data_IF_525454190345
#
_entry.id   IF_525454190345
#
_cell.length_a   1.000
_cell.length_b   1.000
_cell.length_c   1.000
_cell.angle_alpha   90.00
_cell.angle_beta   90.00
_cell.angle_gamma   90.00
#
_symmetry.space_group_name_H-M   'P 1'
#
loop_
_entity.id
_entity.type
_entity.pdbx_description
1 polymer ?
#
# COMPACT_ATOMS: atom_id res chain seq x y z
N UNK A 1 -2.30 5.09 10.63
CA UNK A 1 -1.05 4.22 10.06
C UNK A 1 0.59 4.47 9.23
N UNK A 2 1.14 4.12 10.15
CA UNK A 2 2.76 4.56 9.62
C UNK A 2 3.19 3.56 9.05
N UNK A 3 4.77 4.50 8.73
CA UNK A 3 5.54 3.39 7.86
C UNK A 3 4.81 3.18 6.38
N UNK A 4 4.14 3.52 5.85
CA UNK A 4 4.18 3.64 4.16
C UNK A 4 4.55 3.84 3.18
N UNK A 5 5.70 3.48 3.53
CA UNK A 5 6.90 3.79 3.08
C UNK A 5 6.82 2.76 1.44
N UNK A 6 7.73 2.79 0.58
CA UNK A 6 8.19 2.25 -0.72
C UNK A 6 8.64 0.50 -0.08
N UNK A 7 8.74 -0.23 -0.81
CA UNK A 7 9.27 -1.44 -0.37
C UNK A 7 8.48 -2.07 0.76
N UNK A 8 7.96 -1.05 1.92
CA UNK A 8 7.37 -1.53 3.16
C UNK A 8 5.72 -2.24 2.77
N UNK A 9 5.46 -1.73 2.02
CA UNK A 9 3.84 -1.66 1.18
C UNK A 9 4.06 -1.32 0.28
N UNK A 10 3.49 -2.29 -0.73
CA UNK A 10 3.63 -4.11 -0.65
C UNK A 10 4.96 -4.26 -0.20
N UNK A 11 5.00 -5.36 0.39
CA UNK A 11 6.28 -5.85 1.04
C UNK A 11 7.39 -6.16 0.40
N UNK A 12 8.26 -5.75 -0.33
CA UNK A 12 9.20 -6.05 -1.22
C UNK A 12 10.03 -7.52 -0.08
N UNK A 13 9.90 -7.90 0.87
CA UNK A 13 10.48 -9.15 1.12
C UNK A 13 9.63 -10.70 0.85
N UNK A 14 8.13 -10.02 0.96
CA UNK A 14 7.11 -10.83 0.23
C UNK A 14 7.00 -11.18 -0.89
N UNK A 15 7.28 -10.06 -1.87
CA UNK A 15 7.51 -10.00 -3.56
C UNK A 15 8.85 -10.89 -3.70
N UNK A 16 9.58 -10.66 -2.99
CA UNK A 16 11.13 -11.74 -3.70
C UNK A 16 10.32 -13.34 -3.20
N UNK A 17 9.50 -13.41 -2.64
CA UNK A 17 9.56 -14.66 -2.18
C UNK A 17 8.47 -15.53 -3.17
N UNK A 18 8.31 -15.00 -4.16
CA UNK A 18 7.52 -15.65 -5.03
C UNK A 18 8.52 -15.63 -6.44
N UNK A 19 8.27 -16.89 -6.94
CA UNK A 19 8.29 -16.77 -8.34
C UNK A 19 7.60 -16.71 -9.59
N UNK A 20 6.35 -17.15 -9.19
CA UNK A 20 5.20 -17.23 -10.47
C UNK A 20 4.81 -16.11 -10.58
N UNK A 21 4.02 -15.33 -11.74
CA UNK A 21 3.84 -13.82 -11.88
C UNK A 21 2.24 -13.86 -11.49
N UNK A 22 1.23 -14.98 -11.64
CA UNK A 22 0.08 -15.29 -10.94
C UNK A 22 0.23 -14.98 -9.28
N UNK A 23 1.18 -15.46 -8.72
CA UNK A 23 1.36 -15.43 -7.26
C UNK A 23 1.69 -14.05 -7.11
N UNK A 24 2.36 -13.46 -7.46
CA UNK A 24 2.72 -12.17 -7.33
C UNK A 24 1.78 -10.99 -7.25
N UNK A 25 0.63 -11.00 -8.07
CA UNK A 25 -0.46 -9.98 -8.04
C UNK A 25 -1.75 -10.68 -6.92
N UNK A 26 -1.48 -12.01 -6.60
CA UNK A 26 -2.09 -12.15 -5.13
C UNK A 26 -1.33 -11.81 -3.73
N UNK A 27 -0.14 -11.71 -4.23
CA UNK A 27 0.59 -10.74 -2.82
C UNK A 27 0.29 -9.08 -2.80
N UNK A 28 0.21 -8.96 -4.34
CA UNK A 28 0.11 -7.50 -4.19
C UNK A 28 -0.95 -7.05 -3.98
N UNK A 29 -2.20 -7.58 -4.38
CA UNK A 29 -3.72 -7.80 -3.81
C UNK A 29 -3.92 -7.82 -2.40
N UNK A 30 -3.14 -8.84 -1.85
CA UNK A 30 -3.42 -8.97 -0.12
C UNK A 30 -2.64 -7.87 0.71
N UNK A 31 -1.61 -7.04 0.11
CA UNK A 31 -0.96 -6.01 0.96
C UNK A 31 -1.98 -4.93 0.59
N UNK A 32 -2.86 -4.55 -0.80
CA UNK A 32 -3.38 -3.32 -1.11
C UNK A 32 -4.48 -3.51 -0.03
N UNK A 33 -5.37 -4.96 0.06
CA UNK A 33 -6.29 -5.33 1.04
C UNK A 33 -5.98 -5.17 2.56
N UNK A 34 -4.55 -5.19 3.37
CA UNK A 34 -4.05 -5.33 4.64
C UNK A 34 -4.30 -3.25 4.33
N UNK A 35 -3.80 -2.94 3.45
CA UNK A 35 -4.19 -0.93 3.72
C UNK A 35 -4.91 -0.52 4.12
N UNK A 36 -6.21 -1.25 2.83
CA UNK A 36 -7.40 -0.65 3.16
C UNK A 36 -8.63 -0.89 4.13
N UNK A 37 -7.78 -2.17 5.08
CA UNK A 37 -8.41 -2.57 6.15
C UNK A 37 -7.81 -1.80 7.20
N UNK A 38 -6.34 -1.11 7.11
CA UNK A 38 -5.92 -0.47 8.21
C UNK A 38 -6.44 0.86 7.86
N UNK A 39 -6.83 1.49 7.04
CA UNK A 39 -7.51 2.77 6.44
C UNK A 39 -8.76 2.92 7.09
N UNK A 40 -9.77 2.32 6.99
CA UNK A 40 -11.04 1.70 7.20
C UNK A 40 -10.98 1.48 9.03
N UNK A 41 -9.80 1.53 9.37
CA UNK A 41 -10.14 0.92 11.24
C UNK A 41 -11.08 2.28 11.52
N UNK A 42 -10.23 3.78 10.83
CA UNK A 42 -10.28 5.36 11.34
C UNK A 42 -11.55 5.38 11.34
N UNK A 43 -12.34 6.05 12.29
CA UNK A 43 -13.94 6.39 12.27
C UNK A 43 -13.41 8.14 12.01
N UNK A 44 -13.36 8.48 12.64
CA UNK A 44 -13.17 9.93 12.56
C UNK A 44 -11.77 10.62 11.09
N UNK A 45 -10.71 10.76 11.75
CA UNK A 45 -9.33 11.18 11.43
C UNK A 45 -8.45 10.02 10.83
N UNK A 46 -8.22 9.98 9.66
CA UNK A 46 -7.15 9.34 9.09
C UNK A 46 -5.77 10.23 8.83
N UNK A 47 -4.54 9.13 9.48
CA UNK A 47 -3.65 9.84 9.45
C UNK A 47 -2.45 8.66 8.87
N UNK A 48 -1.93 9.13 7.79
CA UNK A 48 -1.33 8.49 6.78
C UNK A 48 0.93 9.03 6.58
N UNK A 49 1.81 8.14 7.35
CA UNK A 49 3.00 8.83 7.26
C UNK A 49 3.83 7.56 6.42
N UNK A 50 5.09 8.17 5.27
CA UNK A 50 5.93 7.78 5.38
C UNK A 50 6.86 8.67 6.14
N UNK A 51 8.50 8.09 6.26
CA UNK A 51 9.47 8.24 6.54
C UNK A 51 10.71 8.76 5.36
N UNK A 52 10.48 7.88 3.82
CA UNK A 52 11.12 8.19 2.82
C UNK A 52 9.69 8.49 1.63
N UNK A 53 10.15 7.35 0.38
CA UNK A 53 9.47 7.62 -0.60
C UNK A 53 8.42 6.82 -0.41
N UNK A 54 7.10 7.83 -0.41
CA UNK A 54 5.63 7.13 -0.19
C UNK A 54 5.48 5.77 -0.71
N UNK A 55 4.75 4.55 -0.44
CA UNK A 55 4.05 3.81 -1.26
C UNK A 55 3.30 4.13 -2.39
N UNK A 56 3.30 3.12 -3.36
CA UNK A 56 2.50 3.41 -4.56
C UNK A 56 0.55 3.45 -4.36
N UNK A 57 0.53 2.61 -3.17
CA UNK A 57 -0.79 2.44 -2.82
C UNK A 57 -1.02 3.62 -2.00
N UNK A 58 -0.88 4.50 -1.92
CA UNK A 58 -1.44 6.28 -1.05
C UNK A 58 -1.88 6.97 -2.29
N UNK A 59 -1.21 6.61 -3.92
CA UNK A 59 -1.97 7.66 -5.11
C UNK A 59 -3.42 6.70 -4.97
N UNK A 60 -4.20 5.79 -4.68
CA UNK A 60 -5.45 5.62 -4.92
C UNK A 60 -6.11 5.81 -4.05
N UNK A 61 -5.61 6.93 -2.80
CA UNK A 61 -6.34 7.31 -2.09
C UNK A 61 -6.27 9.05 -2.52
N UNK A 62 -5.43 9.27 -3.42
CA UNK A 62 -5.99 10.58 -4.16
C UNK A 62 -7.21 10.79 -4.89
N UNK A 63 -7.99 11.13 -4.44
CA UNK A 63 -9.36 10.81 -5.64
C UNK A 63 -9.02 12.36 -5.92
N UNK A 64 -8.20 13.33 -5.85
CA UNK A 64 -8.15 14.50 -6.95
C UNK A 64 -7.26 13.67 -7.91
N UNK A 65 -7.37 13.62 -9.10
CA UNK A 65 -6.94 13.25 -10.20
C UNK A 65 -5.85 13.76 -10.52
N UNK A 66 -4.67 13.77 -10.26
CA UNK A 66 -3.69 14.82 -11.11
C UNK A 66 -3.95 14.87 -12.77
N UNK A 67 -4.64 16.16 -13.41
CA UNK A 67 -4.50 16.59 -14.30
C UNK A 67 -2.95 16.82 -14.25
N UNK A 68 -2.48 16.17 -15.24
CA UNK A 68 -1.37 15.82 -16.21
C UNK A 68 -1.17 17.92 -17.25
#
# INVERSE_FOLDING_TARGET
VMACDDEVIPSQQRIETVTDDADLEDVYETERHLLYVACTRARNHLLITSGDIPSEFIDDLNVRGYEK
#
